data_IF_833152920659
#
_entry.id   IF_833152920659
#
_cell.length_a   1.000
_cell.length_b   1.000
_cell.length_c   1.000
_cell.angle_alpha   90.00
_cell.angle_beta   90.00
_cell.angle_gamma   90.00
#
_symmetry.space_group_name_H-M   'P 1'
#
loop_
_entity.id
_entity.type
_entity.pdbx_description
1 polymer ?
#
# COMPACT_ATOMS: atom_id res chain seq x y z
N UNK A 1 10.15 -7.47 -9.12
CA UNK A 1 9.22 -6.48 -8.78
C UNK A 1 7.80 -6.52 -9.02
N UNK A 2 7.09 -6.66 -9.02
CA UNK A 2 5.57 -7.54 -9.74
C UNK A 2 4.82 -6.10 -9.22
N UNK A 3 3.62 -6.15 -10.60
CA UNK A 3 2.65 -5.27 -10.63
C UNK A 3 1.53 -5.66 -9.68
N UNK A 4 0.85 -4.76 -9.24
CA UNK A 4 -0.38 -5.28 -8.37
C UNK A 4 -1.19 -5.97 -8.74
N UNK A 5 -1.79 -6.89 -8.40
CA UNK A 5 -3.38 -7.65 -8.46
C UNK A 5 -4.22 -6.70 -9.05
N UNK A 6 -4.56 -5.83 -8.19
CA UNK A 6 -5.44 -5.29 -8.43
C UNK A 6 -5.21 -3.77 -7.55
N UNK A 7 -6.07 -2.40 -7.64
CA UNK A 7 -5.64 -1.07 -7.48
C UNK A 7 -6.84 -0.44 -7.33
N UNK A 8 -6.81 0.33 -6.07
CA UNK A 8 -7.83 1.55 -5.99
C UNK A 8 -7.75 2.66 -5.62
N UNK A 9 -8.55 3.73 -6.09
CA UNK A 9 -7.92 5.14 -5.32
C UNK A 9 -9.32 5.69 -5.67
N UNK A 10 -9.19 6.75 -4.68
CA UNK A 10 -10.60 7.50 -4.19
C UNK A 10 -9.67 8.98 -3.83
N UNK A 11 -10.39 10.07 -4.71
CA UNK A 11 -9.95 11.35 -3.99
C UNK A 11 -10.47 11.66 -2.77
N UNK A 12 -9.45 12.29 -1.58
CA UNK A 12 -10.42 12.46 -0.68
C UNK A 12 -10.89 14.10 -0.33
N UNK A 13 -10.18 14.99 -1.54
CA UNK A 13 -10.45 16.30 -1.43
C UNK A 13 -8.94 16.68 -0.96
N UNK A 14 -8.96 18.11 -1.18
CA UNK A 14 -7.42 19.11 -0.93
C UNK A 14 -6.22 18.53 -2.08
N UNK A 15 -6.63 17.79 -2.46
CA UNK A 15 -5.62 17.70 -3.10
C UNK A 15 -4.87 16.18 -2.28
N UNK A 16 -5.67 15.14 -1.70
CA UNK A 16 -5.10 13.92 -1.25
C UNK A 16 -5.55 13.16 -1.78
N UNK A 17 -5.39 11.60 -2.18
CA UNK A 17 -5.85 10.52 -3.06
C UNK A 17 -5.69 9.27 -1.82
N UNK A 18 -6.63 8.72 -1.95
CA UNK A 18 -6.17 7.23 -0.92
C UNK A 18 -6.07 5.91 -1.91
N UNK A 19 -4.82 5.10 -1.96
CA UNK A 19 -4.60 4.33 -2.87
C UNK A 19 -4.17 3.10 -2.14
N UNK A 20 -4.62 1.86 -2.69
CA UNK A 20 -4.78 0.71 -2.23
C UNK A 20 -4.23 -0.28 -3.53
N UNK A 21 -3.52 -1.25 -3.37
CA UNK A 21 -2.80 -2.38 -3.59
C UNK A 21 -2.66 -3.11 -3.15
N UNK A 22 -2.54 -4.10 -3.90
CA UNK A 22 -2.61 -5.55 -3.37
C UNK A 22 -1.96 -6.18 -4.19
N UNK A 23 -0.80 -6.89 -4.05
CA UNK A 23 0.26 -7.52 -4.58
C UNK A 23 0.33 -9.06 -4.10
N UNK A 24 0.79 -10.02 -5.35
CA UNK A 24 1.33 -11.57 -4.87
C UNK A 24 2.13 -11.01 -3.94
N UNK A 25 2.52 -12.39 -3.55
CA UNK A 25 3.96 -12.93 -2.72
C UNK A 25 4.80 -13.74 -3.29
N UNK A 26 6.04 -13.43 -3.83
CA UNK A 26 7.09 -14.34 -4.37
C UNK A 26 6.85 -15.65 -3.45
N UNK A 27 6.94 -16.11 -2.43
CA UNK A 27 7.26 -17.13 -2.03
C UNK A 27 5.57 -18.41 -1.98
N UNK A 28 4.27 -16.97 -2.07
CA UNK A 28 3.46 -18.29 -1.89
C UNK A 28 2.17 -17.32 -2.41
N UNK A 29 1.43 -18.13 -3.23
CA UNK A 29 0.88 -17.22 -4.47
C UNK A 29 -0.62 -17.15 -3.82
N UNK A 30 -0.75 -17.90 -2.46
CA UNK A 30 -2.01 -17.52 -2.01
C UNK A 30 -1.65 -16.25 -1.04
N UNK A 31 -0.60 -16.05 -0.61
CA UNK A 31 -0.67 -15.03 0.22
C UNK A 31 -0.89 -13.64 -0.24
N UNK A 32 -0.94 -12.67 -0.02
CA UNK A 32 -1.14 -11.25 -0.64
C UNK A 32 -0.45 -10.18 0.40
N UNK A 33 -0.32 -9.29 -0.12
CA UNK A 33 0.18 -7.73 0.37
C UNK A 33 -0.39 -6.70 0.14
N UNK A 34 -0.96 -6.01 0.68
CA UNK A 34 -2.30 -4.47 0.80
C UNK A 34 -1.55 -3.87 1.42
N UNK A 35 -1.08 -3.10 0.55
CA UNK A 35 -0.57 -1.55 0.49
C UNK A 35 -1.38 -0.64 0.74
N UNK A 36 -1.75 0.41 1.60
CA UNK A 36 -2.18 1.64 1.41
C UNK A 36 -1.79 2.48 2.00
N UNK A 37 -1.68 3.66 0.46
CA UNK A 37 -0.92 4.96 0.73
C UNK A 37 -2.26 6.16 0.72
N UNK A 38 -1.64 6.80 1.42
CA UNK A 38 -2.48 8.68 1.43
C UNK A 38 -1.44 9.43 0.79
N UNK A 39 -1.52 9.61 -0.56
CA UNK A 39 -0.56 10.81 -1.20
C UNK A 39 -1.34 12.21 -1.24
N UNK A 40 -0.36 13.66 -1.64
CA UNK A 40 -1.12 14.83 -1.50
C UNK A 40 -0.48 15.27 -2.58
N UNK A 41 -1.04 15.88 -3.01
CA UNK A 41 -0.54 16.72 -4.58
C UNK A 41 -0.15 18.14 -3.79
N UNK A 42 0.96 18.62 -4.02
CA UNK A 42 1.11 20.08 -3.09
C UNK A 42 2.44 20.78 -4.06
N UNK A 43 1.99 21.91 -4.66
CA UNK A 43 3.89 22.23 -5.27
C UNK A 43 4.09 21.45 -6.50
N UNK A 44 2.93 21.41 -7.26
CA UNK A 44 3.58 20.34 -8.33
C UNK A 44 4.22 19.49 -8.21
N UNK A 45 3.95 18.76 -6.76
CA UNK A 45 4.42 17.49 -6.53
C UNK A 45 3.07 16.31 -6.19
N UNK A 46 4.09 14.89 -5.82
CA UNK A 46 3.18 14.10 -4.96
C UNK A 46 4.07 13.67 -4.21
N UNK A 47 2.92 13.75 -3.04
CA UNK A 47 3.96 13.34 -1.42
C UNK A 47 3.36 11.83 -0.88
N UNK A 48 4.25 10.96 -0.21
CA UNK A 48 2.89 10.29 0.56
C UNK A 48 3.39 10.58 1.80
N UNK A 49 1.98 11.19 2.22
CA UNK A 49 1.82 11.67 3.37
C UNK A 49 1.30 10.16 4.65
N UNK A 50 1.07 9.15 4.25
CA UNK A 50 0.39 8.24 5.37
C UNK A 50 0.47 6.87 4.09
N UNK A 51 1.23 5.82 5.34
CA UNK A 51 0.88 4.53 4.19
C UNK A 51 0.83 3.24 5.28
N UNK A 52 0.25 2.08 5.16
CA UNK A 52 0.41 1.26 6.10
C UNK A 52 0.22 -0.34 5.34
N UNK A 53 0.94 -1.15 5.64
CA UNK A 53 0.86 -2.20 4.65
C UNK A 53 0.56 -3.73 5.52
N UNK A 54 -0.41 -4.33 5.03
CA UNK A 54 -0.89 -5.98 5.24
C UNK A 54 -0.43 -6.59 4.55
N UNK A 55 -0.22 -7.73 5.36
CA UNK A 55 0.05 -8.99 5.45
C UNK A 55 -1.14 -10.15 5.11
N UNK A 56 -1.95 -10.57 4.36
CA UNK A 56 -2.29 -11.73 4.37
C UNK A 56 -2.10 -13.13 4.09
N UNK A 57 -2.12 -14.26 4.78
CA UNK A 57 -1.34 -15.55 4.84
C UNK A 57 -2.73 -16.33 4.36
N UNK A 58 -2.11 -17.05 3.68
CA UNK A 58 -2.58 -18.25 2.65
C UNK A 58 -3.96 -18.74 3.09
N UNK A 59 -3.86 -18.36 5.04
CA UNK A 59 -5.31 -19.20 5.63
C UNK A 59 -5.94 -17.86 5.81
N UNK A 60 -6.00 -16.51 5.27
CA UNK A 60 -6.77 -15.92 5.65
C UNK A 60 -6.36 -14.68 6.91
N UNK A 61 -5.08 -15.11 7.23
CA UNK A 61 -5.25 -14.16 8.73
C UNK A 61 -4.45 -13.21 8.08
N UNK A 62 -4.81 -11.86 8.67
CA UNK A 62 -4.12 -10.86 8.34
C UNK A 62 -2.83 -9.94 9.75
N UNK A 63 -1.73 -9.34 9.31
CA UNK A 63 -0.94 -9.17 10.07
C UNK A 63 -0.54 -7.67 9.48
N UNK A 64 -0.35 -6.92 10.47
CA UNK A 64 0.34 -5.36 10.16
C UNK A 64 1.54 -5.28 9.56
N UNK A 65 2.28 -5.05 8.49
CA UNK A 65 3.72 -5.33 8.42
C UNK A 65 4.28 -4.11 9.20
N UNK A 66 5.41 -4.32 9.86
CA UNK A 66 6.34 -3.12 10.27
C UNK A 66 6.62 -1.63 9.28
N UNK A 67 6.22 -0.77 9.74
CA UNK A 67 6.87 0.27 8.58
C UNK A 67 8.44 -0.43 8.64
N UNK A 68 9.01 0.32 7.09
CA UNK A 68 10.39 -0.01 6.75
C UNK A 68 11.03 1.44 7.04
N UNK A 69 11.02 1.39 8.54
CA UNK A 69 11.88 2.88 8.96
C UNK A 69 13.12 3.00 7.81
N UNK A 70 13.58 4.23 7.25
CA UNK A 70 14.80 4.54 6.87
C UNK A 70 15.46 4.70 7.79
N UNK A 71 16.97 4.07 7.97
CA UNK A 71 17.43 4.12 8.89
C UNK A 71 18.93 5.60 8.99
N UNK A 72 18.21 6.46 9.56
CA UNK A 72 19.38 7.09 9.28
C UNK A 72 20.95 7.65 9.98
#
# INVERSE_FOLDING_TARGET
MGRPKESFRIPLGDGKTLSVAIFPTKNDPKAEVISVQVQKYEDEKWETIGKIAVYRSPEGNYSKLPDREKPN
#
